data_IF_315591693219
#
_entry.id   IF_315591693219
#
_cell.length_a   1.000
_cell.length_b   1.000
_cell.length_c   1.000
_cell.angle_alpha   90.00
_cell.angle_beta   90.00
_cell.angle_gamma   90.00
#
_symmetry.space_group_name_H-M   'P 1'
#
loop_
_entity.id
_entity.type
_entity.pdbx_description
1 polymer ?
#
# COMPACT_ATOMS: atom_id res chain seq x y z
N UNK A 1 14.19 -8.81 -15.06
CA UNK A 1 14.43 -9.76 -13.50
C UNK A 1 13.26 -10.39 -13.29
N UNK A 2 13.35 -11.73 -12.96
CA UNK A 2 12.17 -12.56 -12.06
C UNK A 2 12.06 -13.17 -10.89
N UNK A 3 11.64 -12.29 -10.23
CA UNK A 3 11.62 -12.68 -8.81
C UNK A 3 10.95 -13.92 -8.01
N UNK A 4 11.11 -15.01 -7.59
CA UNK A 4 10.43 -16.15 -6.79
C UNK A 4 10.65 -16.31 -5.30
N UNK A 5 9.33 -15.68 -4.50
CA UNK A 5 9.34 -15.77 -3.29
C UNK A 5 8.76 -16.75 -2.58
N UNK A 6 8.83 -17.17 -1.48
CA UNK A 6 7.44 -17.69 -0.45
C UNK A 6 6.37 -16.50 0.18
N UNK A 7 7.59 -15.01 0.50
CA UNK A 7 7.20 -13.62 1.09
C UNK A 7 5.78 -12.87 1.01
N UNK A 8 4.25 -13.19 1.19
CA UNK A 8 3.27 -12.67 0.68
C UNK A 8 3.59 -11.21 1.49
N UNK A 9 4.50 -10.78 1.52
CA UNK A 9 4.47 -9.09 2.43
C UNK A 9 4.38 -8.05 1.06
N UNK A 10 3.27 -7.19 1.50
CA UNK A 10 2.91 -5.85 0.34
C UNK A 10 3.92 -5.06 -0.03
N UNK A 11 4.76 -4.72 0.73
CA UNK A 11 5.62 -3.90 0.34
C UNK A 11 7.29 -4.38 -0.03
N UNK A 12 7.42 -5.54 -0.27
CA UNK A 12 8.57 -5.89 -1.07
C UNK A 12 8.09 -6.13 -2.27
N UNK A 13 6.60 -6.81 -3.04
CA UNK A 13 5.52 -6.54 -4.08
C UNK A 13 5.96 -5.22 -4.63
N UNK A 14 5.39 -4.32 -4.14
CA UNK A 14 5.28 -2.67 -4.34
C UNK A 14 6.99 -2.45 -5.03
N UNK A 15 7.99 -2.01 -3.78
CA UNK A 15 9.33 -2.07 -4.43
C UNK A 15 10.14 -2.57 -5.49
N UNK A 16 9.69 -4.18 -5.65
CA UNK A 16 10.15 -4.60 -6.97
C UNK A 16 9.03 -4.41 -8.28
N UNK A 17 7.90 -3.95 -8.05
CA UNK A 17 6.97 -3.09 -9.03
C UNK A 17 7.64 -1.78 -9.46
N UNK A 18 8.14 -0.99 -8.16
CA UNK A 18 8.51 0.23 -8.61
C UNK A 18 9.92 0.32 -9.27
N UNK A 19 10.75 -1.35 -9.20
CA UNK A 19 12.17 -1.00 -9.47
C UNK A 19 11.57 -1.82 -11.17
N UNK A 20 10.36 -1.87 -11.55
CA UNK A 20 10.17 -2.31 -12.70
C UNK A 20 10.68 -4.13 -13.06
N UNK A 21 10.35 -4.59 -11.74
CA UNK A 21 10.38 -5.72 -12.07
C UNK A 21 9.95 -6.72 -13.51
N UNK A 22 10.07 -7.87 -14.11
CA UNK A 22 9.46 -8.40 -14.68
C UNK A 22 8.38 -9.14 -14.40
N UNK A 23 8.51 -10.04 -13.89
CA UNK A 23 7.90 -10.98 -12.96
C UNK A 23 8.10 -10.76 -11.30
N UNK A 24 6.87 -11.34 -10.72
CA UNK A 24 6.84 -11.24 -8.97
C UNK A 24 5.76 -13.07 -8.93
N UNK A 25 6.53 -13.61 -8.52
CA UNK A 25 5.54 -14.80 -8.55
C UNK A 25 6.40 -15.74 -7.14
N UNK A 26 5.04 -16.47 -5.93
CA UNK A 26 4.70 -17.15 -5.57
C UNK A 26 6.30 -18.76 -5.72
N UNK A 27 6.70 -19.17 -4.60
CA UNK A 27 7.77 -20.36 -4.55
C UNK A 27 6.24 -21.45 -4.44
N UNK A 28 4.83 -21.29 -4.09
CA UNK A 28 4.33 -22.58 -4.18
C UNK A 28 3.94 -22.95 -5.09
N UNK A 29 3.87 -22.03 -6.64
CA UNK A 29 3.76 -22.37 -7.80
C UNK A 29 4.34 -23.80 -8.44
N UNK A 30 3.86 -24.25 -9.63
CA UNK A 30 4.85 -25.49 -10.06
C UNK A 30 5.63 -24.83 -11.09
N UNK A 31 6.30 -25.88 -11.01
CA UNK A 31 7.94 -25.41 -12.49
C UNK A 31 7.33 -25.53 -13.60
N UNK A 32 6.09 -25.71 -14.02
CA UNK A 32 5.83 -26.08 -15.25
C UNK A 32 5.15 -24.36 -15.49
N UNK A 33 4.43 -24.19 -14.55
CA UNK A 33 3.74 -22.65 -14.17
C UNK A 33 5.02 -21.98 -14.30
N UNK A 34 6.32 -21.47 -13.52
CA UNK A 34 7.43 -20.87 -13.49
C UNK A 34 8.14 -20.64 -15.21
N UNK A 35 8.24 -21.99 -15.77
CA UNK A 35 8.78 -21.69 -17.12
C UNK A 35 7.21 -21.26 -18.22
N UNK A 36 6.33 -21.49 -17.78
CA UNK A 36 5.61 -20.38 -18.63
C UNK A 36 6.02 -18.89 -18.43
N UNK A 37 5.91 -18.50 -17.10
CA UNK A 37 6.61 -17.24 -16.67
C UNK A 37 7.80 -16.87 -17.33
N UNK A 38 8.58 -17.53 -17.79
CA UNK A 38 9.76 -17.49 -18.48
C UNK A 38 9.93 -17.29 -19.43
N UNK A 39 9.43 -17.64 -20.08
CA UNK A 39 8.57 -17.36 -21.87
C UNK A 39 7.48 -15.93 -21.60
N UNK A 40 6.94 -15.90 -21.18
CA UNK A 40 6.28 -14.70 -21.12
C UNK A 40 6.95 -13.65 -20.96
N UNK A 41 7.75 -13.31 -19.95
CA UNK A 41 9.04 -12.10 -19.46
C UNK A 41 9.74 -12.08 -20.90
N UNK A 42 10.36 -13.59 -21.69
CA UNK A 42 11.23 -13.30 -22.29
C UNK A 42 10.62 -13.21 -23.52
N UNK A 43 9.06 -12.78 -23.61
CA UNK A 43 8.37 -12.46 -24.69
C UNK A 43 7.98 -10.98 -24.32
N UNK A 44 8.28 -10.33 -23.37
CA UNK A 44 8.22 -8.70 -23.28
C UNK A 44 6.82 -8.59 -22.36
N UNK A 45 6.33 -9.49 -21.84
CA UNK A 45 5.19 -9.66 -20.97
C UNK A 45 6.09 -9.46 -19.57
N UNK A 46 4.73 -8.96 -18.83
CA UNK A 46 4.94 -9.20 -16.97
C UNK A 46 4.02 -9.89 -16.38
N UNK A 47 4.19 -10.65 -15.23
CA UNK A 47 3.36 -11.42 -14.49
C UNK A 47 3.55 -11.12 -13.17
N UNK A 48 2.78 -11.43 -12.68
CA UNK A 48 2.73 -10.77 -10.80
C UNK A 48 1.43 -11.62 -10.45
N UNK A 49 1.50 -12.36 -9.53
CA UNK A 49 0.98 -13.36 -8.40
C UNK A 49 -0.61 -12.43 -8.53
N UNK A 50 -1.50 -13.48 -8.78
CA UNK A 50 -2.78 -12.26 -8.45
C UNK A 50 -2.97 -11.99 -7.07
N UNK A 51 -2.46 -13.28 -5.78
CA UNK A 51 -2.70 -13.00 -4.14
C UNK A 51 -1.70 -11.33 -3.51
N UNK A 52 -0.85 -11.06 -5.14
CA UNK A 52 0.18 -10.21 -3.87
C UNK A 52 -0.74 -8.95 -4.67
N UNK A 53 -0.91 -8.77 -5.83
CA UNK A 53 -1.72 -7.47 -6.84
C UNK A 53 -3.03 -7.29 -5.46
N UNK A 54 -3.94 -8.11 -5.01
CA UNK A 54 -4.81 -7.57 -4.18
C UNK A 54 -4.11 -6.93 -2.94
N UNK A 55 -3.41 -7.43 -2.23
CA UNK A 55 -1.95 -6.59 -1.22
C UNK A 55 -1.98 -4.86 -2.22
N UNK A 56 -1.43 -4.96 -2.97
CA UNK A 56 -1.14 -3.42 -3.71
C UNK A 56 -2.56 -2.87 -4.07
N UNK A 57 -3.70 -2.93 -4.62
CA UNK A 57 -4.39 -2.16 -4.61
C UNK A 57 -5.97 -1.93 -3.02
N UNK A 58 -4.87 -3.04 -2.09
CA UNK A 58 -5.80 -2.63 -0.41
C UNK A 58 -4.75 -1.09 -0.52
N UNK A 59 -5.74 -0.06 -0.91
CA UNK A 59 -5.87 1.46 0.04
C UNK A 59 -5.76 1.39 1.45
N UNK A 60 -4.79 1.04 1.95
CA UNK A 60 -4.21 1.43 3.24
C UNK A 60 -5.02 2.93 3.23
N UNK A 61 -5.75 3.19 4.51
CA UNK A 61 -6.73 4.77 4.62
C UNK A 61 -4.90 5.33 5.20
N UNK A 62 -4.93 6.35 4.53
CA UNK A 62 -3.59 7.03 4.18
C UNK A 62 -3.24 7.98 5.25
N UNK A 63 -4.37 8.29 6.01
CA UNK A 63 -4.60 8.75 7.38
C UNK A 63 -4.00 7.97 8.59
N UNK A 64 -2.73 8.53 9.38
CA UNK A 64 -2.64 7.59 10.57
C UNK A 64 -3.92 7.92 11.60
N UNK A 65 -4.07 7.10 12.75
CA UNK A 65 -5.13 6.59 13.50
C UNK A 65 -5.30 8.59 13.99
N UNK A 66 -4.33 9.30 14.21
CA UNK A 66 -4.89 10.45 14.46
C UNK A 66 -5.60 11.53 13.46
N UNK A 67 -4.91 11.60 12.56
CA UNK A 67 -5.61 11.74 11.27
C UNK A 67 -6.97 11.73 11.22
N UNK A 68 -7.25 10.20 11.32
CA UNK A 68 -8.46 9.68 11.10
C UNK A 68 -9.61 10.28 12.92
N UNK A 69 -9.01 10.22 13.63
CA UNK A 69 -9.70 10.92 14.38
C UNK A 69 -10.31 12.50 14.44
N UNK A 70 -9.07 13.04 14.36
CA UNK A 70 -8.81 15.13 13.79
C UNK A 70 -10.20 14.80 12.58
N UNK A 71 -10.37 14.13 11.67
CA UNK A 71 -11.41 14.27 10.40
C UNK A 71 -12.66 14.08 11.00
N UNK A 72 -12.87 13.01 11.86
CA UNK A 72 -14.20 12.48 12.63
C UNK A 72 -14.79 13.53 13.52
N UNK A 73 -13.79 14.55 14.38
CA UNK A 73 -14.29 15.62 14.69
C UNK A 73 -14.56 16.94 14.23
N UNK A 74 -13.78 17.22 13.10
CA UNK A 74 -13.98 17.81 11.85
C UNK A 74 -15.53 17.64 11.68
N UNK A 75 -16.09 16.37 10.70
CA UNK A 75 -17.21 16.03 10.61
C UNK A 75 -18.41 16.04 11.52
N UNK A 76 -18.15 16.45 12.52
CA UNK A 76 -19.08 16.68 14.08
C UNK A 76 -19.36 18.02 14.22
N UNK A 77 -18.60 18.81 13.38
CA UNK A 77 -18.65 20.43 13.31
C UNK A 77 -17.84 21.26 14.50
N UNK A 78 -16.78 20.22 15.07
CA UNK A 78 -15.88 21.10 16.19
C UNK A 78 -15.00 22.01 15.13
N UNK A 79 -14.54 23.39 15.84
CA UNK A 79 -13.21 24.01 15.53
C UNK A 79 -11.81 23.27 15.77
N UNK A 80 -11.04 23.73 15.14
CA UNK A 80 -9.23 23.37 15.20
C UNK A 80 -9.14 23.58 16.72
N UNK A 81 -10.17 24.85 17.42
CA UNK A 81 -9.48 24.72 18.96
C UNK A 81 -9.92 23.63 19.57
N UNK A 82 -11.30 23.50 19.59
CA UNK A 82 -11.99 22.66 20.10
C UNK A 82 -11.50 21.69 19.87
N UNK A 83 -10.59 20.69 18.96
CA UNK A 83 -10.25 19.64 18.73
C UNK A 83 -8.93 19.30 19.26
N UNK A 84 -8.25 20.82 19.48
CA UNK A 84 -6.66 20.70 19.57
C UNK A 84 -7.20 20.72 21.60
N UNK A 85 -8.16 21.42 22.67
CA UNK A 85 -8.10 21.19 23.47
C UNK A 85 -8.43 19.53 23.51
N UNK A 86 -9.51 18.97 23.01
CA UNK A 86 -9.84 17.75 23.16
C UNK A 86 -9.04 16.47 22.75
N UNK A 87 -8.29 16.86 22.07
CA UNK A 87 -6.94 15.49 21.70
C UNK A 87 -5.73 15.91 22.32
N UNK A 88 -5.57 17.09 23.00
CA UNK A 88 -4.21 17.79 23.78
C UNK A 88 -3.00 17.77 22.59
N UNK A 89 -3.12 18.09 21.17
CA UNK A 89 -2.53 18.59 20.26
C UNK A 89 -3.06 20.28 20.25
N UNK A 90 -1.65 20.45 19.87
CA UNK A 90 -0.98 22.16 19.21
C UNK A 90 -2.18 22.58 18.08
N UNK A 91 -2.59 23.59 18.37
CA UNK A 91 -3.42 23.91 17.48
C UNK A 91 -3.02 23.99 16.18
N UNK A 92 -1.64 24.19 15.57
CA UNK A 92 -0.86 23.82 14.18
C UNK A 92 -0.97 22.62 14.00
N UNK A 93 -1.00 21.75 14.99
CA UNK A 93 -1.03 19.94 14.39
C UNK A 93 -2.47 20.12 13.46
N UNK A 94 -3.61 20.34 14.69
CA UNK A 94 -4.49 20.10 14.05
C UNK A 94 -5.52 20.93 12.56
N UNK A 95 -4.38 21.94 12.36
CA UNK A 95 -4.67 22.98 11.38
C UNK A 95 -4.18 22.78 10.35
N UNK A 96 -2.98 22.03 10.25
CA UNK A 96 -2.23 20.95 9.34
C UNK A 96 -2.96 19.94 8.38
N UNK A 97 -3.87 19.38 9.29
CA UNK A 97 -4.51 17.76 8.84
C UNK A 97 -5.62 18.32 8.41
N UNK A 98 -6.23 19.77 8.78
CA UNK A 98 -7.79 20.27 8.18
C UNK A 98 -7.33 21.06 6.40
N UNK A 99 -6.15 21.55 6.24
CA UNK A 99 -5.35 21.41 4.63
C UNK A 99 -5.34 20.48 4.17
N UNK A 100 -5.26 18.98 4.47
CA UNK A 100 -4.89 17.82 3.46
C UNK A 100 -6.18 17.22 2.84
#
# INVERSE_FOLDING_TARGET
>A
MIIVTTFKRPGYFEKAVVNDVDAYVLKERSIEELVETIYKVYNGKKEYSASLMTSFFTDKNPLTPKEQIVLREIGNGLSSKEISEKLFLTDGTVRIIHLL
#
